data_IF_153487881014
#
_entry.id   IF_153487881014
#
_cell.length_a   1.000
_cell.length_b   1.000
_cell.length_c   1.000
_cell.angle_alpha   90.00
_cell.angle_beta   90.00
_cell.angle_gamma   90.00
#
_symmetry.space_group_name_H-M   'P 1'
#
loop_
_entity.id
_entity.type
_entity.pdbx_description
1 polymer ?
#
# COMPACT_ATOMS: atom_id res chain seq x y z
N UNK A 1 -13.85 -7.48 24.85
CA UNK A 1 -12.71 -8.02 25.12
C UNK A 1 -11.99 -7.78 26.24
N UNK A 2 -11.48 -8.93 27.10
CA UNK A 2 -11.25 -8.45 28.50
C UNK A 2 -10.13 -8.81 28.89
N UNK A 3 -9.01 -8.32 29.49
CA UNK A 3 -7.73 -8.21 29.79
C UNK A 3 -7.66 -8.95 31.03
N UNK A 4 -6.65 -10.01 31.15
CA UNK A 4 -6.76 -10.74 32.72
C UNK A 4 -4.48 -10.51 32.73
N UNK A 5 -4.36 -10.75 34.12
CA UNK A 5 -3.21 -10.59 34.13
C UNK A 5 -2.50 -11.70 35.29
N UNK A 6 -2.09 -12.53 34.67
CA UNK A 6 -1.43 -13.91 35.93
C UNK A 6 -0.13 -13.81 36.32
N UNK A 7 -0.35 -14.10 37.39
CA UNK A 7 1.57 -14.44 37.76
C UNK A 7 1.78 -15.70 37.11
N UNK A 8 3.06 -15.75 37.03
CA UNK A 8 3.79 -16.75 36.70
C UNK A 8 4.98 -16.30 36.97
N UNK A 9 5.48 -17.51 37.50
CA UNK A 9 6.74 -17.78 38.35
C UNK A 9 7.90 -18.76 37.29
N UNK A 10 8.72 -18.02 37.38
CA UNK A 10 10.06 -18.46 36.25
C UNK A 10 11.28 -19.11 37.46
N UNK A 11 11.36 -20.61 37.13
CA UNK A 11 12.67 -21.13 37.87
C UNK A 11 13.55 -21.68 36.82
N UNK A 12 14.79 -21.44 37.35
CA UNK A 12 16.13 -21.57 36.55
C UNK A 12 15.89 -23.55 37.02
N UNK A 13 16.99 -24.35 35.96
CA UNK A 13 17.42 -25.25 36.73
C UNK A 13 18.81 -25.54 37.50
N UNK A 14 19.03 -24.61 38.21
CA UNK A 14 20.63 -24.79 38.28
C UNK A 14 20.47 -24.79 39.95
N UNK A 15 21.81 -25.21 40.36
CA UNK A 15 21.83 -25.12 41.73
C UNK A 15 22.80 -24.20 42.83
N UNK A 16 22.41 -23.44 43.61
CA UNK A 16 20.83 -23.59 44.57
C UNK A 16 19.92 -22.63 42.70
N UNK A 17 18.67 -23.14 43.19
CA UNK A 17 17.97 -22.77 42.66
C UNK A 17 17.30 -21.42 42.43
N UNK A 18 16.83 -20.70 41.49
CA UNK A 18 16.82 -19.50 41.70
C UNK A 18 15.22 -19.46 40.43
N UNK A 19 14.14 -18.79 41.34
CA UNK A 19 12.95 -18.38 41.28
C UNK A 19 12.71 -16.85 41.26
N UNK A 20 12.01 -16.58 40.11
CA UNK A 20 11.23 -14.87 39.74
C UNK A 20 9.53 -15.33 39.64
N UNK A 21 8.67 -14.59 40.11
CA UNK A 21 7.37 -14.08 39.84
C UNK A 21 7.41 -12.62 39.18
N UNK A 22 6.73 -12.92 37.46
CA UNK A 22 6.39 -12.17 37.14
C UNK A 22 4.94 -12.20 36.73
N UNK A 23 4.38 -10.86 35.87
CA UNK A 23 2.72 -11.00 35.41
C UNK A 23 3.02 -10.54 33.85
N UNK A 24 2.13 -11.53 33.22
CA UNK A 24 1.77 -11.67 32.49
C UNK A 24 0.03 -11.41 32.13
N UNK A 25 0.30 -10.51 30.74
CA UNK A 25 -1.32 -9.88 30.45
C UNK A 25 -1.80 -11.27 29.70
N UNK A 26 -2.83 -11.56 29.25
CA UNK A 26 -3.65 -12.68 28.92
C UNK A 26 -5.04 -11.38 28.48
N UNK A 27 -4.90 -11.42 26.74
CA UNK A 27 -6.42 -11.10 26.55
C UNK A 27 -7.03 -12.44 26.05
N UNK A 28 -8.70 -11.99 26.60
CA UNK A 28 -9.55 -13.11 26.43
C UNK A 28 -10.80 -12.96 25.30
N UNK A 29 -10.78 -13.92 24.44
CA UNK A 29 -11.56 -13.34 23.23
C UNK A 29 -13.26 -14.05 23.46
N UNK A 30 -13.94 -13.92 22.92
CA UNK A 30 -15.35 -14.69 22.99
C UNK A 30 -15.19 -15.48 21.53
N UNK A 31 -15.87 -17.04 21.85
CA UNK A 31 -15.73 -17.61 21.08
C UNK A 31 -17.71 -18.13 20.85
N UNK A 32 -18.21 -18.65 19.52
CA UNK A 32 -18.90 -19.50 19.32
C UNK A 32 -19.45 -20.41 19.61
N UNK A 33 -20.55 -21.16 19.92
CA UNK A 33 -20.75 -22.54 20.41
C UNK A 33 -19.81 -23.32 19.23
N UNK A 34 -19.71 -23.33 18.22
CA UNK A 34 -18.93 -24.05 17.33
C UNK A 34 -17.42 -23.95 17.34
N UNK A 35 -16.96 -22.83 18.10
CA UNK A 35 -15.52 -22.72 18.76
C UNK A 35 -15.14 -21.72 17.62
N UNK A 36 -15.55 -21.09 16.98
CA UNK A 36 -15.00 -19.95 16.02
C UNK A 36 -15.17 -18.43 16.89
N UNK A 37 -14.21 -18.03 16.53
CA UNK A 37 -13.52 -17.03 16.97
C UNK A 37 -15.06 -15.34 16.03
N UNK A 38 -15.19 -14.82 17.43
CA UNK A 38 -16.12 -13.65 17.03
C UNK A 38 -15.35 -12.76 17.32
N UNK A 39 -15.00 -12.46 18.53
CA UNK A 39 -13.81 -11.36 19.02
C UNK A 39 -12.31 -11.33 18.74
N UNK A 40 -11.65 -12.07 18.13
CA UNK A 40 -10.11 -12.52 18.14
C UNK A 40 -9.57 -11.62 16.81
N UNK A 41 -9.86 -11.04 16.25
CA UNK A 41 -9.22 -10.22 15.25
C UNK A 41 -7.72 -9.33 16.12
N UNK A 42 -6.78 -10.05 15.68
CA UNK A 42 -5.58 -9.04 16.08
C UNK A 42 -5.96 -7.95 15.69
N UNK A 43 -5.90 -6.62 15.69
CA UNK A 43 -6.26 -5.57 14.78
C UNK A 43 -5.08 -5.26 13.88
N UNK A 44 -4.10 -6.41 13.28
CA UNK A 44 -3.35 -6.15 12.39
C UNK A 44 -4.43 -5.52 11.72
N UNK A 45 -4.56 -4.35 11.40
CA UNK A 45 -4.56 -3.67 10.28
C UNK A 45 -3.39 -3.98 9.65
N UNK A 46 -4.39 -5.20 8.46
CA UNK A 46 -3.84 -5.73 7.40
C UNK A 46 -4.19 -4.47 6.75
N UNK A 47 -3.50 -3.82 6.72
CA UNK A 47 -2.91 -2.90 5.25
C UNK A 47 -2.01 -4.08 4.93
N UNK A 48 -2.10 -5.60 3.80
CA UNK A 48 -2.01 -6.53 3.44
C UNK A 48 -0.49 -5.87 2.89
N UNK A 49 0.43 -6.05 3.84
CA UNK A 49 2.14 -5.88 3.63
C UNK A 49 2.22 -4.28 3.70
N UNK A 50 3.09 -3.73 4.83
CA UNK A 50 4.03 -2.69 5.17
C UNK A 50 3.82 -1.44 5.09
N UNK A 51 2.52 -0.86 4.19
CA UNK A 51 2.37 0.24 3.83
C UNK A 51 1.93 0.79 5.05
N UNK A 52 2.67 1.84 5.86
CA UNK A 52 2.11 2.69 6.53
C UNK A 52 0.90 3.85 5.72
N UNK A 53 0.05 4.14 6.49
CA UNK A 53 -0.91 5.46 5.58
C UNK A 53 -0.69 6.25 4.93
N UNK A 54 0.49 7.05 5.71
CA UNK A 54 1.46 7.68 5.64
C UNK A 54 1.82 7.31 3.57
N UNK A 55 2.36 6.63 3.35
CA UNK A 55 2.86 5.89 2.27
C UNK A 55 1.50 5.73 1.27
N UNK A 56 0.32 5.04 1.48
CA UNK A 56 -1.12 5.39 0.92
C UNK A 56 -1.23 7.13 0.12
N UNK A 57 -1.05 7.67 1.42
CA UNK A 57 -1.00 9.17 1.11
C UNK A 57 -0.58 9.51 -0.03
N UNK A 58 0.70 9.53 0.20
CA UNK A 58 1.83 9.88 -1.08
C UNK A 58 1.96 9.12 -2.08
N UNK A 59 1.58 7.97 -2.76
CA UNK A 59 1.19 7.21 -3.86
C UNK A 59 0.02 7.77 -3.96
N UNK A 60 -1.44 7.99 -3.93
CA UNK A 60 -2.13 8.40 -4.06
C UNK A 60 -2.34 9.93 -4.74
N UNK A 61 -1.46 10.87 -3.55
CA UNK A 61 -0.95 12.18 -4.21
C UNK A 61 -0.28 12.23 -5.73
N UNK A 62 0.71 11.31 -5.40
CA UNK A 62 1.78 11.50 -7.12
C UNK A 62 0.97 11.08 -7.88
N UNK A 63 -0.33 10.00 -8.06
CA UNK A 63 -1.12 9.57 -9.46
C UNK A 63 -1.81 11.13 -9.86
N UNK A 64 -2.42 11.76 -8.79
CA UNK A 64 -3.38 13.11 -8.94
C UNK A 64 -2.19 13.85 -9.86
N UNK A 65 -1.11 14.21 -9.17
CA UNK A 65 -0.17 14.53 -9.86
C UNK A 65 0.48 14.62 -11.51
N UNK A 66 0.88 13.46 -11.38
CA UNK A 66 1.01 13.16 -12.52
C UNK A 66 -0.07 12.93 -13.87
N UNK A 67 -1.80 12.75 -13.39
CA UNK A 67 -2.27 12.31 -14.18
C UNK A 67 -2.72 14.04 -14.48
N UNK A 68 -2.46 14.99 -14.19
CA UNK A 68 -2.79 16.85 -14.19
C UNK A 68 -1.96 16.83 -14.83
N UNK A 69 0.03 16.70 -14.79
CA UNK A 69 0.85 17.05 -15.78
C UNK A 69 0.71 16.63 -17.33
N UNK A 70 0.07 15.36 -17.21
CA UNK A 70 0.18 14.45 -18.67
C UNK A 70 -1.09 15.08 -19.10
N UNK A 71 -2.17 15.41 -18.87
CA UNK A 71 -3.23 16.25 -19.05
C UNK A 71 -2.70 17.06 -19.82
N UNK A 72 -2.49 18.40 -18.97
CA UNK A 72 -1.79 19.56 -19.95
C UNK A 72 -1.42 19.77 -20.64
N UNK A 73 -0.09 18.46 -20.50
CA UNK A 73 0.99 17.77 -21.88
C UNK A 73 0.19 17.49 -23.07
N UNK A 74 -0.54 16.85 -22.94
CA UNK A 74 -1.45 15.92 -24.10
C UNK A 74 -2.48 17.48 -24.41
N UNK A 75 -3.00 18.32 -24.22
CA UNK A 75 -3.96 19.70 -24.28
C UNK A 75 -2.69 20.34 -25.20
N UNK A 76 -1.28 20.77 -24.75
CA UNK A 76 -0.55 21.60 -24.75
C UNK A 76 0.03 21.15 -26.13
N UNK A 77 0.29 19.58 -26.53
CA UNK A 77 1.04 19.10 -27.64
C UNK A 77 0.08 19.02 -28.40
N UNK A 78 -1.48 18.95 -27.99
CA UNK A 78 -2.90 18.58 -29.20
C UNK A 78 -2.62 20.09 -29.80
N UNK A 79 -2.19 21.38 -29.24
CA UNK A 79 -2.23 22.83 -29.72
C UNK A 79 -1.18 22.64 -30.66
N UNK A 80 -0.17 22.59 -30.03
CA UNK A 80 1.22 22.41 -30.73
C UNK A 80 1.09 21.55 -32.26
N UNK A 81 0.59 20.07 -32.08
CA UNK A 81 0.55 19.74 -33.31
C UNK A 81 -0.57 19.90 -33.77
N UNK A 82 -1.74 20.65 -33.71
CA UNK A 82 -2.46 21.66 -34.75
C UNK A 82 -1.21 22.51 -35.78
N UNK A 83 -0.59 23.39 -35.05
CA UNK A 83 0.59 24.19 -35.70
C UNK A 83 1.45 23.72 -36.79
N UNK A 84 1.99 21.96 -36.12
CA UNK A 84 2.74 21.06 -36.85
C UNK A 84 2.09 20.28 -37.88
N UNK A 85 0.32 19.65 -37.62
CA UNK A 85 -0.32 19.88 -38.69
C UNK A 85 -0.16 19.56 -40.19
N UNK A 86 -0.42 21.28 -40.30
CA UNK A 86 -0.33 22.01 -41.29
C UNK A 86 1.04 21.56 -42.10
N UNK A 87 1.94 21.58 -41.23
CA UNK A 87 3.14 21.77 -42.19
C UNK A 87 3.37 19.44 -42.60
N UNK A 88 2.92 19.27 -41.90
CA UNK A 88 2.56 17.34 -41.74
C UNK A 88 2.07 17.08 -43.40
N UNK A 89 0.87 17.72 -43.72
CA UNK A 89 0.10 17.44 -44.68
C UNK A 89 0.31 18.54 -46.01
N UNK A 90 1.46 19.28 -45.74
CA UNK A 90 2.23 19.72 -47.08
C UNK A 90 3.20 18.06 -47.59
N UNK A 91 4.02 17.84 -46.43
CA UNK A 91 4.83 16.95 -47.03
C UNK A 91 4.31 15.35 -47.03
N UNK A 92 3.06 14.98 -46.97
CA UNK A 92 2.62 13.76 -46.73
C UNK A 92 2.33 13.72 -48.76
N UNK A 93 2.27 14.31 -49.65
CA UNK A 93 2.49 13.51 -51.45
C UNK A 93 4.28 13.49 -51.62
N UNK A 94 5.10 14.44 -50.56
CA UNK A 94 6.48 13.93 -50.78
C UNK A 94 7.03 12.54 -50.32
N UNK A 95 6.42 12.41 -49.22
CA UNK A 95 6.79 10.72 -48.50
C UNK A 95 6.09 9.65 -49.55
N UNK A 96 5.46 10.01 -50.20
CA UNK A 96 5.07 8.82 -51.52
C UNK A 96 5.68 8.62 -52.81
N UNK A 97 6.55 9.73 -52.84
CA UNK A 97 7.47 10.01 -54.14
C UNK A 97 8.72 9.42 -54.25
N UNK A 98 9.18 9.27 -52.40
CA UNK A 98 10.54 8.69 -52.13
C UNK A 98 10.24 7.34 -51.92
N UNK A 99 9.48 6.68 -52.23
CA UNK A 99 9.31 5.34 -52.47
C UNK A 99 9.39 4.66 -53.92
N UNK A 100 9.47 5.53 -54.77
CA UNK A 100 9.44 5.12 -56.23
C UNK A 100 10.36 5.25 -56.89
N UNK A 101 11.62 5.30 -56.15
CA UNK A 101 12.96 5.26 -57.24
C UNK A 101 14.25 4.79 -55.89
#
# INVERSE_FOLDING_TARGET
MSMYLVTVVVEDGGYPIRSSTGTVSVRVCTCDTDGSLLSCNAEAVFFPMGLSTGALMAIMLCIVILLGELDMFVSKRTLERQRNMHLINLISPLKHYKCFN
#
